data_IF_949643224342
#
_entry.id   IF_949643224342
#
_cell.length_a   1.000
_cell.length_b   1.000
_cell.length_c   1.000
_cell.angle_alpha   90.00
_cell.angle_beta   90.00
_cell.angle_gamma   90.00
#
_symmetry.space_group_name_H-M   'P 1'
#
loop_
_entity.id
_entity.type
_entity.pdbx_description
1 polymer ?
#
# COMPACT_ATOMS: atom_id res chain seq x y z
N UNK A 1 -13.98 2.79 6.62
CA UNK A 1 -14.12 1.22 6.27
C UNK A 1 -15.06 1.54 4.81
N UNK A 2 -16.64 2.23 5.37
CA UNK A 2 -17.11 2.71 4.19
C UNK A 2 -17.02 2.58 2.69
N UNK A 3 -15.54 3.14 2.67
CA UNK A 3 -15.02 3.85 1.57
C UNK A 3 -14.54 2.40 0.96
N UNK A 4 -13.56 1.83 1.80
CA UNK A 4 -13.45 0.21 0.96
C UNK A 4 -14.58 -0.77 0.44
N UNK A 5 -15.75 -0.47 1.33
CA UNK A 5 -16.96 -1.33 0.96
C UNK A 5 -17.81 -0.79 -0.59
N UNK A 6 -17.57 0.66 -0.77
CA UNK A 6 -17.97 1.30 -1.98
C UNK A 6 -17.36 1.24 -2.82
N UNK A 7 -15.85 0.90 -2.71
CA UNK A 7 -14.61 0.82 -3.86
C UNK A 7 -14.59 -0.60 -4.11
N UNK A 8 -14.89 -1.39 -3.60
CA UNK A 8 -15.13 -2.91 -3.24
C UNK A 8 -16.58 -3.00 -4.50
N UNK A 9 -17.39 -2.74 -3.64
CA UNK A 9 -18.78 -2.74 -4.98
C UNK A 9 -19.27 -1.95 -6.19
N UNK A 10 -18.20 -0.71 -6.63
CA UNK A 10 -17.93 -0.35 -7.46
C UNK A 10 -17.16 -0.95 -8.74
N UNK A 11 -16.07 -1.06 -7.97
CA UNK A 11 -15.13 -2.13 -8.40
C UNK A 11 -15.94 -3.40 -9.48
N UNK A 12 -16.71 -4.14 -8.23
CA UNK A 12 -17.33 -5.19 -9.23
C UNK A 12 -18.14 -5.45 -9.78
N UNK A 13 -18.90 -3.94 -10.12
CA UNK A 13 -19.90 -3.62 -10.89
C UNK A 13 -19.28 -3.39 -12.40
N UNK A 14 -17.96 -2.87 -12.30
CA UNK A 14 -17.32 -2.78 -13.69
C UNK A 14 -16.46 -4.26 -13.81
N UNK A 15 -16.75 -5.02 -13.50
CA UNK A 15 -16.10 -6.64 -13.82
C UNK A 15 -14.47 -7.16 -13.29
N UNK A 16 -14.44 -6.10 -12.01
CA UNK A 16 -13.42 -6.37 -11.05
C UNK A 16 -13.55 -6.92 -9.87
N UNK A 17 -13.33 -7.89 -9.74
CA UNK A 17 -13.56 -8.82 -8.35
C UNK A 17 -12.91 -8.24 -7.68
N UNK A 18 -13.21 -8.28 -5.98
CA UNK A 18 -12.06 -7.96 -4.95
C UNK A 18 -10.79 -9.11 -4.64
N UNK A 19 -10.58 -9.85 -5.36
CA UNK A 19 -9.16 -10.59 -5.65
C UNK A 19 -8.63 -10.42 -6.10
N UNK A 20 -8.87 -9.62 -7.55
CA UNK A 20 -8.03 -8.84 -8.68
C UNK A 20 -6.90 -7.64 -8.11
N UNK A 21 -6.99 -7.38 -6.84
CA UNK A 21 -6.53 -6.29 -6.30
C UNK A 21 -6.29 -5.98 -5.09
N UNK A 22 -4.99 -5.67 -4.51
CA UNK A 22 -5.06 -5.17 -3.31
C UNK A 22 -5.24 -3.61 -3.31
N UNK A 23 -6.55 -3.08 -1.94
CA UNK A 23 -5.88 -1.76 -1.53
C UNK A 23 -5.68 -1.10 -0.56
N UNK A 24 -4.66 -0.81 -0.26
CA UNK A 24 -4.07 0.04 0.59
C UNK A 24 -4.21 1.30 1.10
N UNK A 25 -4.57 1.96 2.38
CA UNK A 25 -4.54 3.17 2.51
C UNK A 25 -3.85 3.44 4.13
N UNK A 26 -3.07 4.65 3.76
CA UNK A 26 -1.49 4.30 4.57
C UNK A 26 -2.10 6.12 5.24
N UNK A 27 -2.59 6.61 6.52
CA UNK A 27 -2.79 7.73 6.75
C UNK A 27 -1.66 8.14 7.66
N UNK A 28 -1.02 9.23 7.35
CA UNK A 28 0.48 9.38 7.75
C UNK A 28 0.04 10.53 8.67
N UNK A 29 0.02 11.04 9.86
CA UNK A 29 0.32 11.39 10.98
C UNK A 29 -0.54 10.84 12.00
N UNK A 30 -0.98 9.51 11.71
CA UNK A 30 -1.77 8.71 12.69
C UNK A 30 -0.90 7.13 12.61
N UNK A 31 -1.36 6.26 11.82
CA UNK A 31 -0.55 4.80 11.34
C UNK A 31 -0.15 4.38 10.56
N UNK A 32 0.52 4.84 9.45
CA UNK A 32 0.45 4.48 8.20
C UNK A 32 2.12 3.58 8.40
N UNK A 33 2.85 3.98 9.05
CA UNK A 33 4.11 3.00 9.04
C UNK A 33 4.35 1.75 10.40
N UNK A 34 3.68 1.90 11.28
CA UNK A 34 3.07 0.98 11.97
C UNK A 34 2.12 -0.02 11.90
N UNK A 35 1.20 0.59 11.48
CA UNK A 35 -0.27 0.07 11.07
C UNK A 35 -0.72 -0.66 12.50
N UNK A 36 -1.33 -1.19 12.66
CA UNK A 36 -2.26 -2.04 13.85
C UNK A 36 -0.93 -2.16 14.92
N UNK A 37 0.50 -1.98 14.75
CA UNK A 37 1.49 -1.66 15.84
C UNK A 37 1.65 -0.29 16.52
N UNK A 38 1.25 0.53 15.96
CA UNK A 38 1.15 2.25 16.13
C UNK A 38 0.94 1.85 18.01
N UNK A 39 1.78 2.34 18.89
CA UNK A 39 1.05 2.53 20.23
C UNK A 39 0.90 3.59 20.50
N UNK A 40 0.55 4.38 19.52
CA UNK A 40 0.03 6.21 20.00
C UNK A 40 -1.68 5.66 19.52
N UNK A 41 -2.73 5.56 20.22
CA UNK A 41 -3.76 5.00 20.09
C UNK A 41 -4.65 6.26 19.26
N UNK A 42 -4.56 7.42 20.02
CA UNK A 42 -5.19 9.07 19.61
C UNK A 42 -4.48 9.53 19.44
N UNK A 43 -4.76 10.15 17.80
CA UNK A 43 -4.15 10.93 17.16
C UNK A 43 -3.91 12.57 17.19
N UNK A 44 -3.24 12.44 17.72
CA UNK A 44 -3.04 14.31 17.64
C UNK A 44 -2.91 15.44 16.59
N UNK A 45 -2.54 14.93 15.38
CA UNK A 45 -1.62 15.48 14.37
C UNK A 45 -3.28 16.37 13.83
N UNK A 46 -2.74 18.06 13.65
CA UNK A 46 -4.25 18.47 13.16
C UNK A 46 -4.60 18.24 11.59
N UNK A 47 -3.57 17.74 10.55
CA UNK A 47 -4.00 17.48 9.36
C UNK A 47 -3.26 16.02 9.25
N UNK A 48 -3.75 15.50 8.35
CA UNK A 48 -3.62 14.08 7.45
C UNK A 48 -2.90 13.85 6.50
N UNK A 49 -1.60 13.28 6.28
CA UNK A 49 -1.81 12.77 5.12
C UNK A 49 -2.40 11.72 4.49
N UNK A 50 -2.73 11.00 2.97
CA UNK A 50 -3.66 10.14 2.63
C UNK A 50 -3.05 9.29 1.73
N UNK A 51 -2.11 8.04 1.61
CA UNK A 51 -1.39 7.88 0.69
C UNK A 51 -2.25 6.49 0.26
N UNK A 52 -2.79 6.64 -0.76
CA UNK A 52 -4.15 4.82 -1.74
C UNK A 52 -2.42 4.13 -2.50
N UNK A 53 -2.85 3.58 -2.14
CA UNK A 53 -2.11 2.25 -2.86
C UNK A 53 -2.71 1.05 -3.30
N UNK A 54 -2.72 0.79 -4.66
CA UNK A 54 -3.50 -0.39 -5.46
C UNK A 54 -2.24 -0.95 -6.41
N UNK A 55 -2.55 -2.48 -6.34
CA UNK A 55 -1.56 -3.46 -6.63
C UNK A 55 -2.66 -4.42 -7.28
N UNK A 56 -2.57 -4.75 -8.35
CA UNK A 56 -3.38 -5.70 -9.15
C UNK A 56 -2.60 -6.38 -10.15
N UNK A 57 -2.61 -7.28 -10.99
CA UNK A 57 -2.21 -8.17 -11.72
C UNK A 57 -1.71 -6.95 -13.38
N UNK A 58 -2.23 -6.33 -13.69
CA UNK A 58 -2.11 -5.46 -14.62
C UNK A 58 -2.60 -4.29 -14.31
N UNK A 59 -1.60 -3.02 -14.97
CA UNK A 59 -1.88 -1.33 -14.62
C UNK A 59 -2.97 -1.00 -15.06
N UNK A 60 -4.02 -1.70 -16.12
CA UNK A 60 -5.41 -0.94 -16.33
C UNK A 60 -5.88 -1.26 -14.81
N UNK A 61 -6.20 -2.27 -14.72
CA UNK A 61 -6.94 -2.82 -13.36
C UNK A 61 -6.87 -1.76 -12.21
N UNK A 62 -5.13 -1.74 -11.52
CA UNK A 62 -5.15 -0.91 -10.71
C UNK A 62 -5.70 0.63 -10.82
N UNK A 63 -5.42 1.09 -12.07
CA UNK A 63 -5.55 2.40 -12.41
C UNK A 63 -6.94 2.49 -12.41
N UNK A 64 -7.87 2.10 -12.55
CA UNK A 64 -9.16 1.84 -12.63
C UNK A 64 -9.97 1.96 -10.86
N UNK A 65 -9.59 0.54 -9.98
CA UNK A 65 -9.64 0.92 -8.76
C UNK A 65 -8.99 1.88 -8.03
N UNK A 66 -8.53 2.48 -8.65
CA UNK A 66 -7.68 4.15 -8.13
C UNK A 66 -8.25 4.87 -7.93
N UNK A 67 -8.76 5.11 -9.22
CA UNK A 67 -9.38 6.16 -9.75
C UNK A 67 -11.01 6.34 -9.19
N UNK A 68 -11.56 4.74 -8.59
CA UNK A 68 -12.66 4.73 -7.62
C UNK A 68 -12.54 5.02 -6.61
N UNK A 69 -11.04 4.78 -5.87
CA UNK A 69 -10.79 4.84 -4.96
C UNK A 69 -10.72 6.51 -4.42
N UNK A 70 -9.88 6.94 -5.19
CA UNK A 70 -10.35 8.58 -5.08
C UNK A 70 -11.13 9.35 -5.31
N UNK A 71 -12.20 9.46 -6.19
CA UNK A 71 -13.63 9.67 -6.07
C UNK A 71 -14.70 9.00 -4.82
N UNK A 72 -14.25 8.30 -4.39
CA UNK A 72 -14.92 7.51 -3.32
C UNK A 72 -14.49 8.37 -1.97
N UNK A 73 -13.08 8.85 -1.92
CA UNK A 73 -12.43 9.43 -0.75
C UNK A 73 -13.22 10.82 -0.94
N UNK A 74 -13.46 11.77 -1.77
CA UNK A 74 -12.99 13.27 -2.35
C UNK A 74 -14.74 13.47 -2.11
N UNK A 75 -15.78 12.18 -1.95
CA UNK A 75 -17.10 12.31 -1.97
C UNK A 75 -17.77 11.77 -0.96
N UNK A 76 -17.54 10.68 -0.37
CA UNK A 76 -18.03 9.94 0.93
C UNK A 76 -18.42 10.90 2.07
N UNK A 77 -19.85 10.85 2.29
CA UNK A 77 -20.71 11.52 3.21
C UNK A 77 -19.73 10.74 4.64
N UNK A 78 -19.89 11.75 5.54
CA UNK A 78 -20.03 11.34 7.17
C UNK A 78 -20.14 12.63 7.94
N UNK A 79 -20.73 12.26 9.68
CA UNK A 79 -21.69 13.18 10.28
C UNK A 79 -20.77 14.14 10.20
N UNK A 80 -21.45 15.79 10.26
CA UNK A 80 -21.06 16.67 10.39
C UNK A 80 -20.17 17.13 9.35
N UNK A 81 -20.07 16.77 8.22
CA UNK A 81 -19.71 17.32 7.03
C UNK A 81 -20.17 18.34 6.55
N UNK A 82 -19.45 19.61 6.48
CA UNK A 82 -19.78 21.09 6.62
C UNK A 82 -19.84 21.34 4.81
N UNK A 83 -18.83 20.65 4.04
CA UNK A 83 -18.51 20.69 2.56
C UNK A 83 -18.88 19.70 1.40
N UNK A 84 -19.48 20.00 0.70
CA UNK A 84 -20.40 19.17 -0.38
C UNK A 84 -19.36 18.98 -1.35
N UNK A 85 -18.50 20.01 -1.81
CA UNK A 85 -17.81 20.15 -2.89
C UNK A 85 -16.54 19.18 -2.98
N UNK A 86 -15.89 18.87 -1.74
CA UNK A 86 -15.03 17.39 -1.79
C UNK A 86 -14.26 17.82 -0.42
N UNK A 87 -13.32 16.48 -0.32
CA UNK A 87 -13.27 16.28 1.53
C UNK A 87 -11.37 16.38 1.41
N UNK A 88 -10.87 16.45 0.32
CA UNK A 88 -9.54 16.50 0.39
C UNK A 88 -8.58 17.85 -0.23
N UNK A 89 -7.63 17.78 -0.12
CA UNK A 89 -6.65 18.61 -1.13
C UNK A 89 -5.85 17.90 -1.54
N UNK A 90 -5.37 17.98 -2.84
CA UNK A 90 -4.75 16.99 -3.32
C UNK A 90 -3.18 17.90 -3.23
N UNK A 91 -2.01 17.52 -2.91
CA UNK A 91 -0.77 18.45 -2.98
C UNK A 91 0.09 19.05 -4.61
N UNK A 92 -0.43 17.77 -5.83
CA UNK A 92 0.05 17.59 -6.90
C UNK A 92 -0.66 17.36 -7.84
N UNK A 93 -0.88 17.30 -9.12
CA UNK A 93 -1.50 16.62 -10.13
C UNK A 93 -0.51 16.37 -10.96
N UNK A 94 -0.68 15.30 -11.94
CA UNK A 94 -1.82 14.37 -11.58
C UNK A 94 -1.11 13.58 -10.50
N UNK A 95 -2.65 13.17 -9.64
CA UNK A 95 -2.59 12.66 -8.45
C UNK A 95 -2.33 10.78 -8.38
N UNK A 96 -2.73 11.14 -9.70
CA UNK A 96 -2.94 9.25 -9.80
C UNK A 96 -1.26 9.00 -10.58
N UNK A 97 -0.44 8.34 -10.00
CA UNK A 97 0.88 8.14 -10.41
C UNK A 97 1.17 6.43 -10.63
N UNK A 98 1.36 5.78 -11.72
CA UNK A 98 2.01 4.43 -11.63
C UNK A 98 3.42 3.94 -11.69
N UNK A 99 3.57 3.52 -10.85
CA UNK A 99 4.69 3.07 -9.56
C UNK A 99 5.33 1.86 -10.70
N UNK A 100 5.10 1.07 -11.64
CA UNK A 100 4.98 0.17 -12.34
C UNK A 100 5.39 -1.15 -11.31
N UNK A 101 5.73 -2.07 -11.43
CA UNK A 101 5.86 -3.81 -10.93
C UNK A 101 6.47 -3.67 -9.96
N UNK A 102 5.62 -4.27 -8.50
CA UNK A 102 6.07 -4.61 -7.30
C UNK A 102 6.69 -6.04 -7.25
N UNK A 103 7.12 -6.58 -6.28
CA UNK A 103 7.68 -7.43 -6.10
C UNK A 103 7.15 -8.13 -4.64
N UNK A 104 6.86 -9.19 -4.86
CA UNK A 104 7.09 -10.01 -3.44
C UNK A 104 7.78 -11.24 -3.48
N UNK A 105 8.50 -11.19 -1.81
CA UNK A 105 9.42 -12.12 -1.53
C UNK A 105 8.36 -13.34 -1.10
N UNK A 106 8.52 -14.69 -2.47
CA UNK A 106 7.41 -15.88 -2.50
C UNK A 106 8.01 -17.07 -2.04
N UNK A 107 9.41 -16.87 -1.84
CA UNK A 107 10.05 -18.01 -1.46
C UNK A 107 11.15 -17.95 -0.25
N UNK A 108 10.48 -18.52 0.45
CA UNK A 108 11.35 -18.70 2.11
C UNK A 108 12.02 -20.52 2.62
N UNK A 109 13.22 -20.62 2.58
CA UNK A 109 13.44 -21.88 2.92
C UNK A 109 14.19 -21.92 4.30
N UNK A 110 13.65 -22.69 4.94
CA UNK A 110 14.60 -22.59 6.52
C UNK A 110 15.14 -24.26 6.19
N UNK A 111 16.81 -23.93 6.45
CA UNK A 111 17.43 -25.60 6.31
C UNK A 111 18.09 -25.81 7.67
N UNK A 112 17.59 -26.76 8.32
CA UNK A 112 18.37 -26.96 9.16
C UNK A 112 20.00 -27.44 9.17
N UNK A 113 21.00 -27.29 9.50
CA UNK A 113 22.13 -27.69 9.51
C UNK A 113 22.71 -28.30 10.96
N UNK A 114 23.58 -29.11 10.22
CA UNK A 114 24.01 -29.99 11.99
C UNK A 114 25.36 -28.76 12.15
N UNK A 115 25.66 -28.73 11.12
CA UNK A 115 27.03 -27.83 11.09
C UNK A 115 27.01 -26.47 10.17
N UNK A 116 26.04 -25.08 10.76
CA UNK A 116 25.77 -24.00 10.00
C UNK A 116 27.17 -23.50 8.73
N UNK A 117 28.22 -24.05 8.79
CA UNK A 117 29.03 -23.91 7.76
C UNK A 117 29.31 -24.43 6.77
N UNK A 118 28.63 -25.73 6.53
CA UNK A 118 28.42 -27.09 5.67
C UNK A 118 28.85 -26.30 4.28
N UNK A 119 27.39 -25.25 4.24
CA UNK A 119 26.93 -24.60 2.65
C UNK A 119 28.04 -23.83 2.29
N UNK A 120 29.13 -23.32 3.02
CA UNK A 120 29.98 -22.25 2.69
C UNK A 120 31.03 -22.81 2.25
N UNK A 121 31.45 -22.92 1.07
CA UNK A 121 32.91 -23.06 0.65
C UNK A 121 34.00 -21.58 0.97
N UNK A 122 34.81 -22.09 1.80
CA UNK A 122 35.63 -21.44 2.04
C UNK A 122 37.02 -20.94 1.70
N UNK A 123 37.38 -20.36 0.68
CA UNK A 123 38.43 -20.62 0.00
C UNK A 123 39.57 -19.48 0.84
N UNK A 124 40.98 -19.23 0.81
CA UNK A 124 41.95 -18.18 0.92
C UNK A 124 42.52 -18.54 -0.06
N UNK A 125 42.88 -16.87 -0.33
CA UNK A 125 43.62 -16.04 -1.28
C UNK A 125 44.94 -15.50 -1.39
N UNK A 126 45.82 -16.08 -1.26
CA UNK A 126 47.22 -15.52 -0.63
C UNK A 126 47.79 -13.93 -1.67
N UNK A 127 47.50 -12.93 -1.51
CA UNK A 127 47.63 -11.93 -2.00
C UNK A 127 48.65 -11.34 -1.46
N UNK A 128 49.92 -12.07 -2.15
CA UNK A 128 50.98 -11.13 -2.14
C UNK A 128 51.11 -10.17 -2.97
N UNK A 129 51.60 -9.20 -1.84
CA UNK A 129 52.14 -7.51 -2.18
C UNK A 129 53.07 -8.13 -2.99
N UNK A 130 53.25 -7.23 -4.39
CA UNK A 130 54.59 -6.74 -5.31
C UNK A 130 54.93 -5.41 -4.00
#
# INVERSE_FOLDING_TARGET
>A
ESVRENVAYKAESFGVPANAYTLAFRVYGKDAVMSSREPVLNTQSHELGILVEVVALDQETANAVLAISRTNILHVDFPNRMCKEGNMAFPFSPSDIACGPVYRFSVFHVVELENPLSPFNIEYQNVSGN
#
